data_IF_928942420516
#
_entry.id   IF_928942420516
#
_cell.length_a   1.000
_cell.length_b   1.000
_cell.length_c   1.000
_cell.angle_alpha   90.00
_cell.angle_beta   90.00
_cell.angle_gamma   90.00
#
_symmetry.space_group_name_H-M   'P 1'
#
loop_
_entity.id
_entity.type
_entity.pdbx_description
1 polymer ?
#
# COMPACT_ATOMS: atom_id res chain seq x y z
N UNK A 1 2.62 38.42 -23.43
CA UNK A 1 1.87 36.88 -23.27
C UNK A 1 2.17 36.25 -22.37
N UNK A 2 1.15 35.56 -21.94
CA UNK A 2 1.55 35.22 -20.27
C UNK A 2 2.29 33.76 -20.65
N UNK A 3 3.61 33.99 -20.22
CA UNK A 3 4.55 32.85 -20.19
C UNK A 3 4.01 31.88 -19.53
N UNK A 4 3.45 31.05 -20.17
CA UNK A 4 3.48 29.35 -19.50
C UNK A 4 4.61 28.77 -18.85
N UNK A 5 4.29 29.04 -17.35
CA UNK A 5 4.98 28.79 -16.38
C UNK A 5 4.88 27.20 -15.94
N UNK A 6 6.13 26.91 -16.63
CA UNK A 6 6.17 25.19 -16.27
C UNK A 6 5.89 25.38 -15.28
N UNK A 7 4.96 24.06 -14.99
CA UNK A 7 4.02 23.90 -13.06
C UNK A 7 4.94 22.89 -13.23
N UNK A 8 5.12 22.35 -12.11
CA UNK A 8 6.32 21.16 -11.74
C UNK A 8 5.57 20.84 -10.44
N UNK A 9 5.83 19.16 -10.44
CA UNK A 9 5.13 18.63 -9.17
C UNK A 9 6.54 18.57 -8.36
N UNK A 10 6.24 18.71 -6.91
CA UNK A 10 7.39 18.30 -5.85
C UNK A 10 6.80 16.85 -5.10
N UNK A 11 7.61 15.82 -5.56
CA UNK A 11 7.61 14.94 -4.25
C UNK A 11 8.46 14.82 -3.06
N UNK A 12 7.98 13.92 -2.43
CA UNK A 12 8.39 14.20 -0.88
C UNK A 12 8.42 12.55 -0.96
N UNK A 13 9.63 11.77 0.13
CA UNK A 13 9.27 10.81 0.83
C UNK A 13 8.98 10.69 2.16
N UNK A 14 8.04 10.20 2.92
CA UNK A 14 7.44 10.43 4.09
C UNK A 14 7.15 8.78 4.67
N UNK A 15 7.94 8.32 5.21
CA UNK A 15 7.44 6.71 5.48
C UNK A 15 7.22 6.52 6.79
N UNK A 16 7.31 7.45 7.55
CA UNK A 16 6.31 7.90 8.90
C UNK A 16 4.43 8.15 8.82
N UNK A 17 3.95 8.24 7.81
CA UNK A 17 2.94 8.30 7.50
C UNK A 17 2.13 8.30 8.18
N UNK A 18 1.91 6.72 8.25
CA UNK A 18 1.15 5.60 8.92
C UNK A 18 1.44 5.76 10.28
N UNK A 19 2.13 5.81 11.07
CA UNK A 19 2.40 6.45 12.17
C UNK A 19 2.09 8.24 12.86
N UNK A 20 2.34 9.10 12.07
CA UNK A 20 1.70 9.95 11.85
C UNK A 20 0.00 10.47 12.08
N UNK A 21 -0.64 9.29 10.72
CA UNK A 21 -1.81 9.28 11.09
C UNK A 21 -2.30 8.43 12.25
N UNK A 22 -1.97 7.55 12.91
CA UNK A 22 -2.00 6.96 13.94
C UNK A 22 -1.99 8.38 15.31
N UNK A 23 -1.12 8.88 15.01
CA UNK A 23 -0.94 10.08 16.36
C UNK A 23 -2.11 10.73 15.65
N UNK A 24 -2.82 11.04 14.92
CA UNK A 24 -3.60 12.11 14.21
C UNK A 24 -2.93 13.79 14.88
N UNK A 25 -1.45 13.95 14.99
CA UNK A 25 -1.07 15.05 15.77
C UNK A 25 -0.24 15.68 14.43
N UNK A 26 -0.44 16.91 14.08
CA UNK A 26 0.89 18.06 13.42
C UNK A 26 2.12 17.57 13.91
N UNK A 27 2.41 17.39 14.91
CA UNK A 27 3.36 17.60 16.07
C UNK A 27 4.35 16.19 16.16
N UNK A 28 3.59 15.05 15.30
CA UNK A 28 3.81 13.69 15.84
C UNK A 28 5.78 13.93 15.76
N UNK A 29 6.44 13.57 16.42
CA UNK A 29 7.72 13.11 16.16
C UNK A 29 8.21 11.42 15.70
N UNK A 30 8.95 11.47 14.67
CA UNK A 30 9.20 10.12 13.90
C UNK A 30 10.48 9.52 14.83
N UNK A 31 10.05 8.51 14.81
CA UNK A 31 11.56 7.60 15.41
C UNK A 31 12.49 7.74 14.80
N UNK A 32 13.98 7.30 15.28
CA UNK A 32 14.89 7.31 14.85
C UNK A 32 15.12 6.78 13.66
N UNK A 33 14.41 5.53 13.72
CA UNK A 33 14.67 4.31 12.78
C UNK A 33 13.77 5.09 11.48
N UNK A 34 12.68 5.75 11.31
CA UNK A 34 11.89 6.49 10.48
C UNK A 34 12.53 7.39 9.56
N UNK A 35 13.62 8.05 10.81
CA UNK A 35 13.84 9.08 9.81
C UNK A 35 15.43 8.85 9.44
N UNK A 36 16.02 7.60 9.49
CA UNK A 36 17.14 6.89 9.19
C UNK A 36 16.18 6.79 7.48
N UNK A 37 15.44 5.60 7.74
CA UNK A 37 14.98 5.56 6.61
C UNK A 37 14.12 6.41 5.32
N UNK A 38 13.40 6.99 5.62
CA UNK A 38 13.28 8.67 4.90
C UNK A 38 14.70 9.15 4.75
N UNK A 39 15.84 9.62 5.20
CA UNK A 39 16.99 9.89 4.58
C UNK A 39 17.75 8.81 3.50
N UNK A 40 17.44 7.50 4.03
CA UNK A 40 18.00 6.25 2.74
C UNK A 40 17.45 6.25 1.86
N UNK A 41 16.15 6.26 1.87
CA UNK A 41 15.04 6.29 0.67
C UNK A 41 14.63 7.79 0.09
N UNK A 42 15.32 9.14 0.33
CA UNK A 42 14.68 9.86 0.04
C UNK A 42 14.69 10.10 -1.67
N UNK A 43 15.37 9.88 -2.16
CA UNK A 43 15.30 9.55 -3.93
C UNK A 43 14.25 8.93 -4.58
N UNK A 44 13.67 8.18 -3.77
CA UNK A 44 12.69 7.17 -4.61
C UNK A 44 11.73 7.81 -5.10
N UNK A 45 11.51 8.94 -4.88
CA UNK A 45 10.48 9.66 -5.56
C UNK A 45 10.90 9.78 -7.30
N UNK A 46 12.45 9.76 -7.53
CA UNK A 46 13.29 10.35 -8.75
C UNK A 46 12.46 8.94 -9.70
N UNK A 47 11.91 7.74 -8.99
CA UNK A 47 11.44 6.69 -9.89
C UNK A 47 10.34 7.30 -11.02
N UNK A 48 9.44 7.93 -10.55
CA UNK A 48 8.10 8.49 -11.20
C UNK A 48 8.30 9.74 -11.17
N UNK A 49 9.71 10.58 -10.80
CA UNK A 49 9.47 12.02 -11.53
C UNK A 49 9.91 12.53 -12.44
N UNK A 50 8.92 13.44 -13.29
CA UNK A 50 9.99 13.93 -14.79
C UNK A 50 11.34 14.88 -14.51
N UNK A 51 11.82 14.78 -15.43
CA UNK A 51 12.48 15.36 -15.69
C UNK A 51 12.27 17.30 -15.34
N UNK A 52 11.03 17.55 -15.15
CA UNK A 52 10.67 18.85 -15.06
C UNK A 52 10.43 19.36 -13.36
N UNK A 53 9.86 17.93 -12.93
CA UNK A 53 9.59 17.94 -11.58
C UNK A 53 10.59 17.99 -10.42
N UNK A 54 10.46 18.41 -9.59
CA UNK A 54 11.48 18.16 -7.66
C UNK A 54 11.19 16.77 -7.45
N UNK A 55 12.01 16.35 -6.55
CA UNK A 55 12.41 15.43 -5.51
C UNK A 55 12.57 16.18 -4.48
N UNK A 56 12.34 16.73 -3.16
CA UNK A 56 12.63 16.71 -1.64
C UNK A 56 13.55 16.11 -0.86
N UNK A 57 14.34 16.69 -0.66
CA UNK A 57 15.83 15.74 0.02
C UNK A 57 15.70 16.27 1.58
N UNK A 58 15.75 15.64 2.31
CA UNK A 58 15.96 16.30 3.94
C UNK A 58 17.85 17.01 3.63
N UNK A 59 18.08 17.40 4.88
CA UNK A 59 18.97 18.36 4.56
C UNK A 59 20.63 17.61 5.19
N UNK A 60 20.30 16.55 5.52
CA UNK A 60 21.65 15.47 5.91
C UNK A 60 22.04 14.56 4.62
N UNK A 61 21.04 14.30 3.57
CA UNK A 61 20.93 13.60 2.21
C UNK A 61 21.60 13.96 1.28
N UNK A 62 23.20 13.55 1.28
CA UNK A 62 23.96 13.81 0.20
C UNK A 62 24.10 13.31 -1.10
N UNK A 63 23.99 13.59 -1.91
CA UNK A 63 23.91 12.20 -3.16
C UNK A 63 25.21 12.35 -4.11
N UNK A 64 25.59 11.15 -4.03
CA UNK A 64 27.02 10.97 -5.14
C UNK A 64 26.66 11.87 -6.38
N UNK A 65 27.62 12.43 -6.97
CA UNK A 65 28.38 12.47 -8.28
C UNK A 65 27.71 11.66 -9.30
N UNK A 66 27.26 10.45 -9.44
CA UNK A 66 26.80 9.22 -10.02
C UNK A 66 25.24 9.48 -9.94
N UNK A 67 24.37 9.51 -8.91
CA UNK A 67 23.53 9.54 -8.35
C UNK A 67 22.74 10.88 -9.24
N UNK A 68 23.27 11.58 -9.13
CA UNK A 68 23.28 13.39 -9.66
C UNK A 68 22.71 13.01 -11.07
N UNK A 69 23.90 12.45 -11.84
CA UNK A 69 24.27 12.29 -13.22
C UNK A 69 23.35 11.29 -13.96
N UNK A 70 22.54 10.41 -13.26
CA UNK A 70 21.77 9.48 -13.30
C UNK A 70 20.14 9.64 -13.10
N UNK A 71 19.94 10.91 -12.49
CA UNK A 71 18.53 11.15 -12.16
C UNK A 71 17.96 11.87 -13.43
N UNK A 72 16.70 11.51 -14.02
CA UNK A 72 15.98 12.11 -14.37
C UNK A 72 15.08 13.45 -14.19
N UNK A 73 15.10 13.65 -12.87
CA UNK A 73 14.23 14.92 -12.23
C UNK A 73 15.35 15.82 -11.49
N UNK A 74 14.86 16.66 -11.25
CA UNK A 74 15.67 18.24 -9.77
C UNK A 74 15.42 17.60 -8.81
N UNK A 75 16.62 18.04 -7.96
CA UNK A 75 16.47 17.64 -6.47
C UNK A 75 16.18 19.19 -5.70
N UNK A 76 15.77 19.39 -5.18
CA UNK A 76 15.56 20.47 -3.65
C UNK A 76 15.24 19.99 -2.28
N UNK A 77 16.58 20.52 -1.78
CA UNK A 77 16.55 20.38 -0.19
C UNK A 77 15.94 21.24 0.69
N UNK A 78 15.22 20.17 1.71
CA UNK A 78 14.29 20.73 2.56
C UNK A 78 14.53 22.36 3.14
N UNK A 79 15.68 22.98 3.44
CA UNK A 79 15.87 23.86 3.71
C UNK A 79 15.60 25.12 2.86
N UNK A 80 15.86 24.70 1.49
CA UNK A 80 15.62 25.53 0.51
C UNK A 80 14.48 25.47 -0.23
N UNK A 81 13.10 25.45 0.36
CA UNK A 81 11.80 25.51 0.61
C UNK A 81 11.14 26.22 1.18
N UNK A 82 11.34 27.51 0.04
CA UNK A 82 11.71 29.47 0.39
C UNK A 82 10.01 29.59 -0.46
N UNK A 83 8.98 30.83 0.05
CA UNK A 83 8.01 31.19 -0.49
C UNK A 83 8.52 31.60 -2.15
N UNK A 84 10.12 31.56 -2.41
CA UNK A 84 9.83 31.93 -4.28
C UNK A 84 9.61 30.20 -4.64
N UNK A 85 10.00 29.40 -4.31
CA UNK A 85 10.27 27.64 -4.57
C UNK A 85 9.14 27.81 -5.03
N UNK A 86 7.68 27.61 -4.11
CA UNK A 86 6.32 27.68 -4.47
C UNK A 86 5.70 28.48 -5.89
N UNK A 87 6.67 29.33 -6.16
CA UNK A 87 5.55 29.95 -7.29
C UNK A 87 5.75 29.41 -8.39
N UNK A 88 6.70 27.84 -8.43
CA UNK A 88 6.65 27.30 -9.61
C UNK A 88 6.07 26.24 -9.42
N UNK A 89 5.64 25.87 -8.72
CA UNK A 89 4.94 24.21 -7.84
C UNK A 89 3.33 24.43 -8.21
N UNK A 90 3.27 23.43 -9.18
CA UNK A 90 1.78 22.89 -9.32
C UNK A 90 0.88 22.08 -8.23
N UNK A 91 1.64 21.60 -7.71
CA UNK A 91 1.15 20.18 -6.64
C UNK A 91 2.57 20.04 -6.22
N UNK A 92 2.07 19.18 -4.79
CA UNK A 92 2.56 18.53 -3.84
C UNK A 92 2.51 17.14 -3.65
N UNK A 93 3.21 16.06 -3.97
CA UNK A 93 2.60 14.50 -3.85
C UNK A 93 4.05 13.96 -2.43
N UNK A 94 3.45 13.58 -1.46
CA UNK A 94 3.92 13.08 -0.86
C UNK A 94 3.72 11.34 -0.76
N UNK A 95 4.45 10.56 -0.22
CA UNK A 95 4.78 9.25 -0.17
C UNK A 95 2.73 9.03 0.05
N UNK A 96 2.70 9.76 1.19
CA UNK A 96 1.25 9.79 1.66
C UNK A 96 0.94 11.09 2.68
N UNK A 97 -0.03 11.99 2.38
CA UNK A 97 -0.59 13.09 2.97
C UNK A 97 -1.05 12.66 4.96
N UNK A 98 -0.44 13.14 5.69
CA UNK A 98 -0.87 13.13 6.97
C UNK A 98 -0.32 14.92 7.66
N UNK A 99 -0.98 14.69 8.87
CA UNK A 99 -0.91 15.75 9.42
C UNK A 99 0.42 16.61 9.70
N UNK A 100 1.44 15.78 10.09
CA UNK A 100 2.84 16.06 10.31
C UNK A 100 3.23 16.75 8.83
N UNK A 101 3.10 15.96 7.81
CA UNK A 101 3.73 16.64 6.55
C UNK A 101 3.20 17.35 6.22
N UNK A 102 1.80 17.91 6.23
CA UNK A 102 1.26 19.28 5.99
C UNK A 102 1.57 20.00 6.85
N UNK A 103 1.79 20.38 7.93
CA UNK A 103 1.68 20.93 9.31
C UNK A 103 3.64 21.56 9.01
N UNK A 104 4.54 20.59 8.32
CA UNK A 104 5.68 20.61 7.75
C UNK A 104 6.15 21.91 6.92
N UNK A 105 5.40 21.10 5.93
CA UNK A 105 4.85 22.15 4.61
C UNK A 105 4.38 23.40 4.87
N UNK A 106 3.47 23.67 5.77
CA UNK A 106 2.65 25.01 5.86
C UNK A 106 4.11 25.91 6.55
N UNK A 107 4.82 25.30 7.56
CA UNK A 107 5.78 26.19 7.76
C UNK A 107 7.29 27.14 7.27
N UNK A 108 7.05 25.75 5.65
CA UNK A 108 8.06 26.15 4.71
C UNK A 108 7.27 27.45 4.15
N UNK A 109 6.02 27.77 4.38
CA UNK A 109 5.23 28.91 3.56
C UNK A 109 4.42 28.61 2.67
N UNK A 110 4.44 26.96 2.26
CA UNK A 110 3.68 26.26 1.43
C UNK A 110 2.38 26.87 1.20
N UNK A 111 1.86 27.40 -0.07
CA UNK A 111 0.77 27.81 -0.06
C UNK A 111 -0.56 26.90 0.09
N UNK A 112 -1.58 27.22 0.60
CA UNK A 112 -2.89 26.75 1.25
C UNK A 112 -3.24 25.91 -0.02
N UNK A 113 -2.81 26.72 -1.57
CA UNK A 113 -3.79 25.69 -2.66
C UNK A 113 -2.89 24.39 -2.92
N UNK A 114 -1.91 24.15 -2.45
CA UNK A 114 -1.01 23.03 -2.33
C UNK A 114 -1.15 22.21 -1.35
N UNK A 115 -1.66 22.40 -0.49
CA UNK A 115 -2.10 21.60 0.74
C UNK A 115 -3.80 20.88 1.21
N UNK A 116 -3.75 20.12 1.62
CA UNK A 116 -4.97 19.01 2.23
C UNK A 116 -5.60 20.10 3.17
N UNK A 117 -7.02 20.55 3.03
CA UNK A 117 -7.52 20.92 4.00
C UNK A 117 -7.64 19.89 5.79
N UNK A 118 -7.60 20.65 6.55
CA UNK A 118 -7.76 19.71 8.09
C UNK A 118 -9.13 18.20 7.66
N UNK A 119 -10.10 19.08 6.70
CA UNK A 119 -11.20 18.26 6.44
C UNK A 119 -10.96 16.56 5.82
N UNK A 120 -9.82 17.03 4.68
CA UNK A 120 -9.34 16.31 4.04
C UNK A 120 -8.23 15.31 5.02
N UNK A 121 -7.30 15.53 5.43
CA UNK A 121 -6.50 15.22 6.67
C UNK A 121 -7.00 14.01 7.35
N UNK A 122 -8.46 14.78 8.06
CA UNK A 122 -9.14 13.92 8.90
C UNK A 122 -9.88 12.75 7.84
N UNK A 123 -10.34 12.93 7.03
CA UNK A 123 -11.12 11.79 5.74
C UNK A 123 -9.96 10.66 5.41
N UNK A 124 -8.67 10.90 4.94
CA UNK A 124 -7.88 10.57 4.46
C UNK A 124 -7.19 9.25 6.23
N UNK A 125 -7.10 9.76 7.47
CA UNK A 125 -7.17 9.28 8.71
C UNK A 125 -8.25 8.25 9.09
N UNK A 126 -9.45 8.66 8.76
CA UNK A 126 -10.69 8.04 8.95
C UNK A 126 -10.50 6.58 8.21
N UNK A 127 -10.24 6.84 6.30
CA UNK A 127 -10.12 5.73 5.39
C UNK A 127 -8.97 5.22 5.62
N UNK A 128 -7.72 5.26 6.50
CA UNK A 128 -6.45 4.51 6.53
C UNK A 128 -6.85 3.82 7.58
N UNK A 129 -7.71 3.46 8.12
CA UNK A 129 -8.43 2.85 9.49
C UNK A 129 -8.27 1.60 8.90
N UNK A 130 -8.15 0.30 9.42
CA UNK A 130 -8.45 -0.88 9.18
C UNK A 130 -10.02 -1.02 9.16
N UNK A 131 -10.58 -0.04 9.88
CA UNK A 131 -12.37 -0.13 9.81
C UNK A 131 -12.76 0.26 8.54
N UNK A 132 -12.06 0.18 7.55
CA UNK A 132 -12.42 0.68 5.77
C UNK A 132 -12.63 -0.61 5.36
N UNK A 133 -11.63 -1.60 5.76
CA UNK A 133 -11.37 -3.05 5.55
C UNK A 133 -12.65 -3.96 5.65
N UNK A 134 -13.35 -3.76 6.90
CA UNK A 134 -14.47 -4.11 7.49
C UNK A 134 -15.34 -4.14 6.55
N UNK A 135 -15.78 -2.64 5.86
CA UNK A 135 -17.01 -2.30 5.08
C UNK A 135 -16.46 -2.48 3.41
N UNK A 136 -15.52 -1.99 2.96
CA UNK A 136 -15.02 -2.57 1.87
C UNK A 136 -14.61 -3.86 0.87
N UNK A 137 -14.16 -5.31 2.38
CA UNK A 137 -14.06 -6.72 2.22
C UNK A 137 -15.79 -7.05 1.75
N UNK A 138 -16.78 -6.93 2.43
CA UNK A 138 -17.90 -7.43 1.70
C UNK A 138 -18.44 -7.05 0.53
N UNK A 139 -18.40 -5.65 0.25
CA UNK A 139 -18.92 -4.75 -0.97
C UNK A 139 -17.87 -5.04 -2.19
N UNK A 140 -16.73 -5.66 -2.06
CA UNK A 140 -15.44 -6.40 -3.18
C UNK A 140 -16.03 -7.75 -3.15
N UNK A 141 -15.99 -8.36 -2.18
CA UNK A 141 -16.62 -10.13 -2.29
C UNK A 141 -17.98 -10.03 -2.81
N UNK A 142 -18.99 -9.40 -2.42
CA UNK A 142 -20.22 -9.31 -3.74
C UNK A 142 -20.08 -9.19 -4.83
N UNK A 143 -19.25 -7.92 -5.33
CA UNK A 143 -18.92 -7.40 -6.75
C UNK A 143 -18.02 -8.93 -7.30
N UNK A 144 -17.19 -9.34 -6.69
CA UNK A 144 -16.45 -10.52 -7.46
C UNK A 144 -17.27 -11.30 -7.75
N UNK A 145 -17.96 -11.95 -6.76
CA UNK A 145 -18.86 -12.91 -6.75
C UNK A 145 -19.78 -12.93 -7.72
N UNK A 146 -20.22 -11.93 -8.50
CA UNK A 146 -21.37 -11.68 -9.61
C UNK A 146 -20.70 -12.14 -10.87
N UNK A 147 -18.95 -11.89 -10.65
CA UNK A 147 -18.09 -12.11 -11.89
C UNK A 147 -17.38 -13.37 -11.71
N UNK A 148 -18.14 -14.18 -11.03
CA UNK A 148 -17.78 -15.51 -10.72
C UNK A 148 -16.35 -16.14 -10.40
N UNK A 149 -15.40 -14.67 -9.63
CA UNK A 149 -14.45 -15.13 -8.49
C UNK A 149 -14.91 -15.67 -7.24
N UNK A 150 -14.41 -16.90 -6.77
CA UNK A 150 -14.32 -17.69 -5.46
C UNK A 150 -13.95 -16.86 -4.51
N UNK A 151 -14.34 -16.06 -3.50
CA UNK A 151 -14.06 -15.16 -2.79
C UNK A 151 -14.06 -15.53 -0.99
N UNK A 152 -13.32 -15.49 -0.05
CA UNK A 152 -12.99 -15.51 1.25
C UNK A 152 -12.61 -14.37 2.06
N UNK A 153 -12.87 -14.19 3.32
CA UNK A 153 -12.61 -13.11 3.93
C UNK A 153 -14.09 -12.52 4.82
N UNK A 154 -13.09 -12.45 6.07
CA UNK A 154 -14.15 -11.86 7.30
C UNK A 154 -13.52 -10.72 7.95
N UNK A 155 -13.68 -9.38 8.12
CA UNK A 155 -13.04 -9.04 8.95
C UNK A 155 -14.09 -8.21 10.31
N UNK A 156 -13.87 -7.96 11.43
CA UNK A 156 -14.12 -7.74 12.52
C UNK A 156 -13.63 -6.28 13.15
N UNK A 157 -14.19 -5.25 14.09
CA UNK A 157 -13.64 -4.44 14.72
C UNK A 157 -14.03 -5.04 16.12
N UNK A 158 -13.69 -4.98 17.53
CA UNK A 158 -14.12 -4.87 18.51
C UNK A 158 -13.14 -3.74 19.23
N UNK A 159 -14.37 -3.16 20.31
CA UNK A 159 -13.69 -2.24 21.18
C UNK A 159 -13.35 -2.97 22.72
N UNK A 160 -13.65 -3.51 22.80
CA UNK A 160 -14.02 -4.62 24.20
C UNK A 160 -13.27 -6.04 24.24
N UNK A 161 -12.34 -5.95 25.42
CA UNK A 161 -12.14 -7.66 25.07
C UNK A 161 -12.78 -8.61 25.03
N UNK A 162 -13.92 -8.66 25.81
CA UNK A 162 -15.10 -9.42 25.96
C UNK A 162 -15.70 -10.10 24.58
N UNK A 163 -15.63 -9.20 23.47
CA UNK A 163 -16.39 -9.58 22.07
C UNK A 163 -15.13 -10.58 21.61
N UNK A 164 -13.21 -10.16 21.74
CA UNK A 164 -12.80 -11.51 20.80
C UNK A 164 -12.78 -12.75 21.02
N UNK A 165 -13.28 -13.50 22.89
CA UNK A 165 -13.81 -14.25 23.15
C UNK A 165 -15.08 -15.45 22.14
N UNK A 166 -15.87 -14.12 21.87
CA UNK A 166 -16.87 -14.73 21.17
C UNK A 166 -16.32 -15.30 19.81
N UNK A 167 -15.81 -14.44 19.01
CA UNK A 167 -15.07 -14.34 18.13
C UNK A 167 -14.35 -15.48 18.21
N UNK A 168 -13.26 -15.47 19.16
CA UNK A 168 -12.71 -16.97 18.90
C UNK A 168 -13.40 -18.20 19.17
N UNK A 169 -14.43 -18.10 19.74
CA UNK A 169 -15.30 -19.96 19.73
C UNK A 169 -15.72 -20.05 18.59
N UNK A 170 -16.13 -18.85 18.08
CA UNK A 170 -16.97 -19.36 16.25
C UNK A 170 -15.71 -19.77 15.88
N UNK A 171 -14.30 -19.06 15.42
CA UNK A 171 -14.03 -19.28 14.35
C UNK A 171 -11.71 -19.60 14.66
N UNK A 172 -11.95 -19.96 16.15
CA UNK A 172 -10.95 -20.64 16.66
C UNK A 172 -9.40 -19.66 17.07
N UNK A 173 -8.38 -20.01 15.38
CA UNK A 173 -7.45 -19.08 15.60
C UNK A 173 -7.66 -17.72 14.94
N UNK A 174 -7.10 -16.46 15.52
CA UNK A 174 -7.26 -15.30 14.95
C UNK A 174 -6.51 -14.28 14.40
N UNK A 175 -6.06 -13.59 13.64
CA UNK A 175 -5.38 -12.51 13.71
C UNK A 175 -6.21 -11.16 13.85
N UNK A 176 -5.46 -10.92 14.82
CA UNK A 176 -5.55 -9.21 15.23
C UNK A 176 -4.48 -8.36 14.65
N UNK A 177 -5.00 -7.01 14.65
CA UNK A 177 -4.42 -5.83 13.90
C UNK A 177 -4.78 -4.69 14.34
N UNK A 178 -3.88 -3.71 14.51
CA UNK A 178 -4.12 -1.89 15.05
C UNK A 178 -4.49 -1.88 13.97
N UNK A 179 -5.68 -0.70 14.34
CA UNK A 179 -6.03 0.35 13.45
C UNK A 179 -5.70 0.36 12.32
N UNK A 180 -4.08 1.45 13.02
CA UNK A 180 -3.25 1.99 12.31
C UNK A 180 -2.21 1.53 12.14
N UNK A 181 -1.02 0.77 11.22
CA UNK A 181 0.02 0.27 11.64
C UNK A 181 0.78 0.32 10.35
N UNK A 182 1.94 -0.16 9.73
CA UNK A 182 2.37 -0.35 8.75
C UNK A 182 3.73 -1.36 9.07
N UNK A 183 3.85 -1.84 7.77
CA UNK A 183 4.71 -3.60 8.04
C UNK A 183 4.54 -4.35 8.58
N UNK A 184 3.10 -5.11 9.24
CA UNK A 184 2.78 -6.12 10.08
C UNK A 184 3.31 -5.46 11.31
N UNK A 185 3.26 -4.43 11.70
CA UNK A 185 3.78 -3.66 12.97
C UNK A 185 2.61 -4.13 13.89
N UNK A 186 2.00 -4.49 14.97
CA UNK A 186 1.15 -4.64 15.81
C UNK A 186 -0.19 -5.28 14.91
N UNK A 187 0.63 -6.56 13.69
CA UNK A 187 -0.25 -7.63 13.94
C UNK A 187 0.07 -8.80 14.20
N UNK A 188 -0.49 -9.63 14.73
CA UNK A 188 -0.71 -11.23 15.60
C UNK A 188 -1.22 -12.01 15.43
N UNK A 189 -1.10 -13.33 15.31
CA UNK A 189 -2.37 -14.44 15.92
C UNK A 189 -2.22 -14.94 17.05
N UNK A 190 -3.92 -14.96 16.97
CA UNK A 190 -3.89 -15.83 18.75
C UNK A 190 -4.93 -16.47 18.81
N UNK A 191 -5.17 -17.50 19.77
CA UNK A 191 -5.75 -18.80 19.67
C UNK A 191 -6.25 -18.95 21.58
N UNK A 192 -7.28 -19.56 21.51
CA UNK A 192 -8.04 -19.82 22.33
C UNK A 192 -7.33 -20.65 23.54
N UNK A 193 -6.96 -20.91 24.76
CA UNK A 193 -6.87 -19.77 26.02
C UNK A 193 -6.31 -18.52 25.19
N UNK A 194 -6.19 -17.11 26.01
CA UNK A 194 -5.40 -15.88 25.25
C UNK A 194 -4.39 -16.53 26.68
N UNK A 195 -2.80 -16.39 26.33
CA UNK A 195 -1.61 -15.74 27.17
C UNK A 195 -2.19 -14.55 28.16
N UNK A 196 -1.63 -14.40 29.24
CA UNK A 196 -1.38 -13.34 30.08
C UNK A 196 -0.67 -12.18 29.00
N UNK A 197 0.53 -12.07 28.25
CA UNK A 197 0.71 -11.74 27.08
C UNK A 197 0.14 -11.01 25.91
N UNK A 198 -0.59 -12.09 25.74
CA UNK A 198 -1.65 -11.75 24.39
C UNK A 198 -2.75 -11.13 25.32
N UNK A 199 -3.33 -10.94 26.08
CA UNK A 199 -4.32 -10.21 26.78
C UNK A 199 -3.49 -8.56 27.03
N UNK A 200 -2.44 -8.46 27.82
CA UNK A 200 -2.04 -7.27 28.05
C UNK A 200 -1.81 -6.38 26.80
N UNK A 201 -1.41 -6.95 25.60
CA UNK A 201 -0.95 -6.74 24.04
C UNK A 201 -2.43 -5.74 24.08
N UNK A 202 -3.81 -6.76 23.36
CA UNK A 202 -5.10 -6.54 23.22
C UNK A 202 -5.52 -4.84 24.03
N UNK A 203 -5.44 -5.55 25.15
CA UNK A 203 -5.83 -4.47 25.96
C UNK A 203 -4.88 -2.65 25.83
N UNK A 204 -3.74 -3.19 25.57
CA UNK A 204 -2.78 -2.02 24.96
C UNK A 204 -3.40 -1.68 24.10
N UNK A 205 -3.51 -2.29 22.60
CA UNK A 205 -4.34 -1.82 21.44
C UNK A 205 -5.56 -0.81 21.72
N UNK A 206 -6.54 -1.94 22.72
CA UNK A 206 -7.44 -1.21 22.88
C UNK A 206 -7.95 0.31 23.29
N UNK A 207 -6.61 0.38 24.85
CA UNK A 207 -6.31 1.32 25.02
C UNK A 207 -5.87 2.67 24.32
N UNK A 208 -5.20 2.25 23.19
CA UNK A 208 -4.23 3.30 22.91
C UNK A 208 -4.82 3.97 20.93
N UNK A 209 -5.29 2.82 20.56
CA UNK A 209 -6.59 3.10 19.33
C UNK A 209 -8.02 3.13 19.33
N UNK A 210 -8.52 2.42 20.84
CA UNK A 210 -10.23 2.72 20.60
C UNK A 210 -10.47 1.30 20.09
N UNK A 211 -9.68 0.48 19.26
CA UNK A 211 -10.52 -0.19 19.26
C UNK A 211 -9.17 -1.69 18.24
N UNK A 212 -9.73 -3.04 17.76
CA UNK A 212 -8.76 -3.17 17.22
C UNK A 212 -9.40 -4.29 15.81
N UNK A 213 -9.09 -4.44 14.96
CA UNK A 213 -9.13 -5.15 13.82
C UNK A 213 -9.08 -6.53 13.96
N UNK A 214 -9.90 -7.66 14.07
CA UNK A 214 -9.99 -9.35 14.29
C UNK A 214 -10.66 -9.89 12.74
N UNK A 215 -9.70 -10.53 12.46
CA UNK A 215 -9.87 -11.77 11.55
C UNK A 215 -9.47 -13.07 11.56
N UNK A 216 -10.48 -14.35 11.02
CA UNK A 216 -10.39 -15.22 11.15
C UNK A 216 -8.50 -15.86 10.46
N UNK A 217 -7.73 -17.12 11.18
CA UNK A 217 -6.83 -17.11 10.53
C UNK A 217 -6.89 -17.55 9.42
N UNK A 218 -6.65 -17.75 8.21
CA UNK A 218 -6.73 -18.08 6.91
C UNK A 218 -4.84 -18.74 6.40
N UNK A 219 -5.13 -19.86 5.89
CA UNK A 219 -3.78 -20.32 5.28
C UNK A 219 -3.14 -19.57 3.82
N UNK A 220 -2.46 -18.44 4.10
CA UNK A 220 -1.82 -17.68 2.84
C UNK A 220 -1.49 -19.21 1.96
N UNK A 221 -1.62 -18.26 0.40
CA UNK A 221 -0.87 -19.08 -0.51
C UNK A 221 0.13 -18.18 -1.12
N UNK A 222 -0.12 -16.58 -1.21
CA UNK A 222 0.28 -16.19 -2.13
C UNK A 222 -0.42 -14.83 -1.76
N UNK A 223 0.57 -13.42 -1.25
CA UNK A 223 0.57 -12.60 -1.08
C UNK A 223 1.04 -11.89 -2.34
N UNK A 224 -0.74 -10.34 -3.05
CA UNK A 224 -0.04 -9.44 -4.04
C UNK A 224 -1.01 -8.23 -3.60
N UNK A 225 -1.07 -7.41 -4.21
CA UNK A 225 -1.61 -5.74 -4.13
C UNK A 225 -2.05 -5.83 -5.66
N UNK A 226 -2.69 -4.98 -5.49
CA UNK A 226 -3.40 -4.05 -6.82
C UNK A 226 -3.15 -2.59 -6.25
N UNK A 227 -2.69 -2.14 -7.38
CA UNK A 227 -1.73 -0.78 -7.19
C UNK A 227 -2.90 0.52 -8.05
N UNK A 228 -3.38 1.32 -7.51
CA UNK A 228 -4.43 2.60 -8.45
C UNK A 228 -3.86 3.45 -8.11
N UNK A 229 -4.42 4.01 -8.66
CA UNK A 229 -4.44 6.19 -8.91
C UNK A 229 -5.87 6.54 -8.94
N UNK A 230 -6.26 7.01 -7.83
CA UNK A 230 -8.02 8.03 -7.84
C UNK A 230 -7.20 9.11 -8.16
N UNK A 231 -8.68 9.43 -9.76
CA UNK A 231 -8.25 10.76 -9.88
C UNK A 231 -9.38 11.82 -8.89
N UNK A 232 -9.01 12.85 -9.51
CA UNK A 232 -9.60 14.66 -8.83
C UNK A 232 -11.16 14.20 -9.65
N UNK A 233 -11.85 13.39 -10.27
CA UNK A 233 -13.17 12.82 -10.81
C UNK A 233 -13.83 11.84 -10.62
N UNK A 234 -12.72 11.52 -9.32
CA UNK A 234 -13.16 9.99 -8.69
C UNK A 234 -13.11 8.98 -9.10
N UNK A 235 -12.68 9.06 -10.41
CA UNK A 235 -12.08 7.55 -11.29
C UNK A 235 -11.24 7.26 -10.42
N UNK A 236 -11.32 5.36 -10.75
CA UNK A 236 -9.72 4.84 -10.19
C UNK A 236 -9.32 3.90 -11.11
N UNK A 237 -7.69 4.23 -11.56
CA UNK A 237 -7.08 3.57 -12.36
C UNK A 237 -6.04 2.46 -11.96
N UNK A 238 -6.24 1.72 -12.17
CA UNK A 238 -4.87 0.74 -12.36
C UNK A 238 -3.86 1.38 -12.64
N UNK A 239 -2.85 0.53 -11.94
CA UNK A 239 -1.39 1.09 -12.14
C UNK A 239 -0.87 -0.13 -12.81
N UNK A 240 -1.08 -1.60 -11.79
CA UNK A 240 -0.93 -2.97 -12.06
C UNK A 240 -0.69 -3.93 -10.72
N UNK A 241 0.06 -5.02 -10.86
CA UNK A 241 0.06 -5.96 -9.74
C UNK A 241 1.33 -5.58 -8.88
N UNK A 242 0.98 -5.81 -8.12
CA UNK A 242 2.56 -6.11 -7.14
C UNK A 242 2.71 -7.49 -6.36
N UNK A 243 3.70 -8.31 -6.32
CA UNK A 243 3.88 -9.31 -5.61
C UNK A 243 5.01 -9.05 -4.55
N UNK A 244 4.54 -9.41 -2.82
CA UNK A 244 4.94 -9.00 -2.26
C UNK A 244 5.39 -10.71 -1.44
N UNK A 245 6.52 -10.26 -0.47
CA UNK A 245 6.51 -11.44 0.66
C UNK A 245 6.61 -11.01 2.40
N UNK A 246 5.84 -11.82 3.00
CA UNK A 246 5.41 -11.66 4.14
C UNK A 246 6.62 -12.67 5.52
N UNK A 247 6.57 -12.29 6.35
CA UNK A 247 7.43 -13.29 7.44
C UNK A 247 6.17 -14.02 7.84
N UNK A 248 6.32 -15.08 8.73
CA UNK A 248 5.03 -16.32 9.02
C UNK A 248 4.48 -15.24 10.53
N UNK A 249 4.81 -14.00 10.68
CA UNK A 249 4.65 -12.96 11.82
C UNK A 249 3.58 -12.15 11.05
N UNK A 250 3.75 -12.06 9.65
CA UNK A 250 3.08 -11.03 8.90
C UNK A 250 3.55 -10.04 8.83
N UNK A 251 5.17 -9.71 9.02
CA UNK A 251 6.20 -8.52 8.95
C UNK A 251 6.29 -9.00 6.96
N UNK A 252 6.36 -7.57 6.50
CA UNK A 252 6.77 -7.35 5.03
C UNK A 252 8.40 -7.70 5.04
N UNK A 253 8.91 -8.24 4.11
CA UNK A 253 9.59 -8.90 3.62
C UNK A 253 10.80 -8.30 2.43
N UNK A 254 9.68 -8.22 0.92
CA UNK A 254 10.28 -7.56 0.06
C UNK A 254 9.06 -7.66 -1.06
N UNK A 255 9.28 -7.18 -2.36
CA UNK A 255 8.72 -7.48 -3.31
C UNK A 255 9.41 -7.98 -4.57
N UNK A 256 8.78 -8.75 -5.50
CA UNK A 256 8.97 -9.37 -6.42
C UNK A 256 9.33 -8.38 -7.73
N UNK A 257 10.64 -8.58 -8.16
CA UNK A 257 10.22 -7.47 -9.11
C UNK A 257 10.46 -8.52 -10.97
N UNK A 258 9.11 -8.17 -11.64
CA UNK A 258 8.76 -8.84 -12.89
C UNK A 258 7.85 -8.29 -13.58
N UNK A 259 7.53 -8.67 -15.26
CA UNK A 259 6.87 -8.42 -16.05
C UNK A 259 5.74 -8.74 -15.70
N UNK A 260 4.84 -7.36 -15.83
CA UNK A 260 3.02 -7.60 -15.42
C UNK A 260 2.59 -9.14 -15.41
N UNK A 261 2.75 -9.33 -16.86
CA UNK A 261 2.57 -10.76 -17.78
C UNK A 261 3.11 -11.80 -16.77
N UNK A 262 4.17 -11.65 -15.96
CA UNK A 262 4.51 -13.34 -15.87
C UNK A 262 3.97 -12.54 -14.03
N UNK A 263 3.91 -11.86 -13.63
CA UNK A 263 2.77 -11.77 -12.58
C UNK A 263 1.40 -12.18 -12.28
N UNK A 264 0.52 -12.11 -13.18
CA UNK A 264 -1.01 -12.18 -14.03
C UNK A 264 -0.40 -13.64 -13.79
N UNK A 265 0.59 -14.55 -14.75
CA UNK A 265 0.30 -16.04 -14.85
C UNK A 265 0.66 -16.64 -13.17
N UNK A 266 1.93 -16.13 -12.95
CA UNK A 266 1.67 -16.64 -11.70
C UNK A 266 0.95 -16.98 -10.36
N UNK A 267 0.24 -15.50 -10.26
CA UNK A 267 -1.12 -15.94 -9.74
C UNK A 267 -2.12 -16.45 -10.16
N UNK A 268 -2.52 -16.77 -11.54
CA UNK A 268 -3.51 -17.17 -12.05
C UNK A 268 -2.89 -18.90 -11.75
N UNK A 269 -1.76 -19.37 -11.98
CA UNK A 269 -1.27 -20.77 -11.78
C UNK A 269 -1.16 -21.32 -10.52
N UNK A 270 -1.06 -20.28 -8.89
CA UNK A 270 -1.54 -20.31 -7.73
C UNK A 270 -2.93 -20.47 -8.05
N UNK A 271 -3.72 -19.70 -8.32
CA UNK A 271 -4.90 -19.97 -8.09
C UNK A 271 -5.85 -21.13 -8.94
N UNK A 272 -5.87 -21.86 -9.84
CA UNK A 272 -5.76 -22.81 -10.51
C UNK A 272 -5.41 -24.18 -10.00
N UNK A 273 -4.17 -24.31 -8.95
CA UNK A 273 -3.67 -25.12 -8.49
C UNK A 273 -4.27 -26.55 -7.47
N UNK A 274 -5.87 -26.21 -7.58
CA UNK A 274 -7.19 -27.23 -7.09
C UNK A 274 -7.44 -28.25 -8.16
N UNK A 275 -6.56 -27.69 -9.80
CA UNK A 275 -7.16 -28.54 -10.60
C UNK A 275 -6.17 -29.77 -10.92
N UNK A 276 -6.78 -30.79 -11.27
CA UNK A 276 -5.97 -31.94 -11.68
C UNK A 276 -4.55 -32.01 -12.06
N UNK A 277 -3.87 -33.00 -11.89
CA UNK A 277 -2.23 -32.87 -12.38
C UNK A 277 -2.41 -32.73 -14.12
N UNK A 278 -3.66 -33.67 -14.72
CA UNK A 278 -3.60 -33.29 -16.00
C UNK A 278 -4.25 -31.95 -16.51
N UNK A 279 -4.99 -31.39 -15.41
CA UNK A 279 -5.54 -29.95 -16.10
C UNK A 279 -4.02 -29.15 -16.58
N UNK A 280 -3.64 -29.53 -14.80
CA UNK A 280 -2.36 -28.14 -14.89
C UNK A 280 -1.34 -29.04 -15.93
N UNK A 281 -0.58 -30.05 -16.40
CA UNK A 281 0.03 -30.18 -17.78
C UNK A 281 -0.28 -30.02 -18.81
N UNK A 282 -1.69 -29.71 -19.04
CA UNK A 282 -2.72 -29.39 -20.21
C UNK A 282 -2.45 -27.40 -20.22
N UNK A 283 -2.49 -26.69 -18.92
CA UNK A 283 -2.54 -25.47 -18.82
C UNK A 283 -1.07 -25.36 -19.02
N UNK A 284 0.44 -26.23 -18.59
CA UNK A 284 1.38 -25.66 -18.97
C UNK A 284 1.54 -25.93 -19.96
N UNK A 285 1.50 -26.97 -21.04
CA UNK A 285 1.68 -26.95 -22.22
C UNK A 285 1.46 -25.69 -23.20
N UNK A 286 0.19 -24.96 -23.09
CA UNK A 286 0.48 -24.00 -23.72
C UNK A 286 0.09 -22.72 -23.10
N UNK A 287 1.37 -22.20 -22.69
CA UNK A 287 1.31 -20.87 -22.11
C UNK A 287 1.05 -19.77 -22.55
N UNK A 288 0.95 -19.66 -23.98
CA UNK A 288 0.16 -18.33 -24.80
C UNK A 288 -1.01 -18.46 -24.33
N UNK A 289 -1.85 -19.30 -24.11
CA UNK A 289 -3.36 -19.37 -23.68
C UNK A 289 -3.63 -19.05 -21.87
N UNK A 290 -2.44 -19.45 -21.43
CA UNK A 290 -2.33 -19.12 -19.94
C UNK A 290 -2.13 -17.51 -19.75
N UNK A 291 -1.24 -16.98 -20.30
CA UNK A 291 -1.24 -15.41 -20.54
C UNK A 291 -2.71 -14.96 -20.72
N UNK A 292 -3.02 -14.65 -21.82
CA UNK A 292 -4.28 -14.43 -22.17
C UNK A 292 -5.44 -14.87 -21.05
N UNK A 293 -6.11 -15.50 -20.65
CA UNK A 293 -6.39 -16.24 -19.50
C UNK A 293 -6.35 -15.27 -18.02
N UNK A 294 -5.11 -15.03 -17.81
CA UNK A 294 -4.44 -14.47 -16.87
C UNK A 294 -4.74 -12.79 -16.87
N UNK A 295 -4.36 -12.40 -18.67
CA UNK A 295 -4.68 -10.90 -18.81
C UNK A 295 -5.92 -10.59 -18.17
N UNK A 296 -7.05 -11.40 -18.99
CA UNK A 296 -8.76 -11.24 -18.70
C UNK A 296 -8.58 -11.91 -17.48
N UNK A 297 -8.46 -12.41 -16.87
CA UNK A 297 -8.78 -12.56 -14.97
C UNK A 297 -8.57 -11.45 -14.38
N UNK A 298 -7.02 -10.98 -14.38
CA UNK A 298 -6.58 -10.23 -13.46
C UNK A 298 -7.28 -8.61 -14.33
N UNK A 299 -7.45 -8.66 -15.77
CA UNK A 299 -8.31 -7.31 -16.02
C UNK A 299 -9.68 -7.47 -15.50
N UNK A 300 -10.48 -8.23 -15.08
CA UNK A 300 -11.65 -7.92 -15.00
C UNK A 300 -12.03 -7.79 -13.44
N UNK A 301 -10.44 -8.49 -12.72
CA UNK A 301 -10.67 -8.26 -11.14
C UNK A 301 -9.84 -6.75 -10.93
N UNK A 302 -9.10 -6.33 -11.78
CA UNK A 302 -8.68 -4.58 -12.03
C UNK A 302 -10.28 -3.67 -11.68
N UNK A 303 -10.93 -4.34 -12.93
CA UNK A 303 -12.25 -3.49 -13.61
C UNK A 303 -13.13 -3.41 -11.96
N UNK A 304 -13.14 -4.65 -11.74
CA UNK A 304 -14.37 -4.46 -10.67
C UNK A 304 -13.48 -3.92 -9.27
N UNK A 305 -12.81 -4.17 -9.04
CA UNK A 305 -12.10 -3.25 -7.49
C UNK A 305 -12.37 -1.91 -7.90
N UNK A 306 -11.52 -1.05 -9.16
CA UNK A 306 -11.88 0.05 -9.56
C UNK A 306 -13.03 0.49 -9.48
N UNK A 307 -14.16 0.11 -9.32
CA UNK A 307 -15.70 0.34 -9.67
C UNK A 307 -15.75 0.64 -7.92
N UNK A 308 -16.14 -0.74 -6.87
CA UNK A 308 -16.18 -0.71 -6.07
C UNK A 308 -15.43 0.37 -5.08
N UNK A 309 -13.92 0.67 -5.51
CA UNK A 309 -12.74 1.42 -4.66
C UNK A 309 -13.60 2.93 -4.62
N UNK A 310 -14.12 3.36 -6.38
CA UNK A 310 -14.77 4.74 -6.88
C UNK A 310 -15.86 5.23 -6.10
N UNK A 311 -16.74 3.70 -6.02
CA UNK A 311 -18.08 3.92 -5.02
C UNK A 311 -17.85 4.10 -3.75
N UNK A 312 -16.86 3.19 -3.02
CA UNK A 312 -16.27 3.14 -1.26
C UNK A 312 -15.81 4.44 -1.01
N UNK A 313 -15.07 5.16 -2.24
CA UNK A 313 -14.17 6.49 -1.86
C UNK A 313 -15.12 7.73 -1.72
N UNK A 314 -16.03 7.52 -2.78
CA UNK A 314 -17.16 8.82 -3.07
C UNK A 314 -16.46 10.23 -3.18
N UNK A 315 -15.46 10.41 -3.56
CA UNK A 315 -14.76 11.75 -3.89
C UNK A 315 -14.20 12.04 -2.25
N UNK A 316 -13.46 11.60 -1.34
CA UNK A 316 -13.35 11.43 -0.22
C UNK A 316 -11.75 11.26 -0.15
N UNK A 317 -11.26 10.95 -0.96
CA UNK A 317 -9.60 10.40 -1.34
C UNK A 317 -9.46 10.70 -3.04
N UNK A 318 -7.92 11.50 -3.02
CA UNK A 318 -7.36 11.90 -4.02
C UNK A 318 -6.22 11.42 -4.36
N UNK A 319 -5.59 10.46 -4.93
CA UNK A 319 -4.12 9.89 -5.08
C UNK A 319 -3.22 8.70 -5.11
N UNK A 320 -2.31 7.96 -4.70
CA UNK A 320 -2.08 6.60 -5.02
C UNK A 320 -3.02 5.64 -3.74
N UNK A 321 -3.16 4.65 -4.17
CA UNK A 321 -3.87 3.69 -3.16
C UNK A 321 -3.26 1.81 -3.46
N UNK A 322 -3.15 1.32 -2.44
CA UNK A 322 -2.90 0.14 -3.16
C UNK A 322 -3.84 -0.88 -2.15
N UNK A 323 -4.17 -2.10 -2.27
CA UNK A 323 -4.79 -2.99 -1.59
C UNK A 323 -4.40 -4.22 -1.85
N UNK A 324 -4.19 -4.90 -0.31
CA UNK A 324 -3.18 -6.17 -0.33
C UNK A 324 -4.00 -7.06 -0.25
N UNK A 325 -4.06 -8.24 -1.12
CA UNK A 325 -5.01 -9.39 -1.50
C UNK A 325 -3.89 -10.27 -0.65
N UNK A 326 -4.78 -11.78 -0.67
CA UNK A 326 -4.12 -13.39 -0.47
C UNK A 326 -5.04 -14.27 -0.81
N UNK A 327 -4.21 -15.00 -2.34
CA UNK A 327 -5.14 -16.35 -2.01
C UNK A 327 -4.90 -17.40 -1.06
N UNK A 328 -5.61 -17.83 -0.61
CA UNK A 328 -5.90 -18.07 0.79
C UNK A 328 -6.27 -19.95 0.54
N UNK A 329 -6.23 -20.60 0.94
CA UNK A 329 -6.05 -22.10 0.50
C UNK A 329 -7.29 -22.38 1.72
N UNK A 330 -8.05 -23.37 1.21
CA UNK A 330 -9.74 -23.82 1.58
C UNK A 330 -10.08 -25.26 1.30
N UNK A 331 -11.00 -25.48 1.89
CA UNK A 331 -11.38 -26.98 1.99
C UNK A 331 -12.31 -26.77 0.47
N UNK A 332 -12.87 -26.17 0.12
CA UNK A 332 -13.36 -26.07 -1.04
C UNK A 332 -12.24 -25.34 -2.33
N UNK A 333 -10.89 -25.18 -1.87
CA UNK A 333 -9.95 -24.93 -2.87
C UNK A 333 -9.29 -23.61 -2.60
N UNK A 334 -8.60 -23.17 -3.73
CA UNK A 334 -7.77 -21.66 -3.68
C UNK A 334 -8.73 -20.55 -3.87
N UNK A 335 -9.31 -20.03 -2.96
CA UNK A 335 -9.94 -18.88 -2.70
C UNK A 335 -9.38 -17.42 -2.51
N UNK A 336 -9.98 -16.19 -2.64
CA UNK A 336 -9.39 -14.95 -3.53
C UNK A 336 -9.84 -14.14 -1.75
N UNK A 337 -8.74 -13.58 -1.32
CA UNK A 337 -8.83 -12.52 0.06
C UNK A 337 -9.00 -11.64 -1.05
N UNK A 338 -10.06 -10.64 -1.14
CA UNK A 338 -9.88 -9.54 -1.87
C UNK A 338 -9.29 -7.91 -1.47
N UNK A 339 -9.71 -8.36 0.07
CA UNK A 339 -9.14 -7.03 0.81
C UNK A 339 -8.28 -7.08 2.37
N UNK A 340 -7.07 -7.25 2.67
CA UNK A 340 -6.01 -7.65 3.48
C UNK A 340 -5.96 -6.19 4.20
N UNK A 341 -5.64 -5.06 3.67
CA UNK A 341 -5.31 -3.96 3.78
C UNK A 341 -5.69 -3.27 2.72
N UNK A 342 -6.43 -1.32 2.92
CA UNK A 342 -5.97 -0.83 1.87
C UNK A 342 -5.32 0.22 2.57
N UNK A 343 -4.35 0.84 1.59
CA UNK A 343 -3.32 1.56 1.75
C UNK A 343 -3.40 3.03 0.83
N UNK A 344 -3.64 4.31 1.63
CA UNK A 344 -4.21 5.62 0.93
C UNK A 344 -2.96 6.08 0.53
N UNK A 345 -2.22 5.30 0.17
CA UNK A 345 -0.73 5.92 -0.28
C UNK A 345 0.19 5.16 -0.93
N UNK A 346 1.00 5.92 -1.29
CA UNK A 346 2.31 5.22 -2.40
C UNK A 346 2.54 4.02 -1.29
N UNK A 347 2.93 2.63 -2.13
CA UNK A 347 3.01 1.58 -1.28
C UNK A 347 4.28 0.88 -1.93
N UNK A 348 5.33 0.22 -1.02
CA UNK A 348 6.45 -0.92 -1.94
C UNK A 348 6.38 -1.19 -2.95
N UNK A 349 4.99 -1.90 -3.63
CA UNK A 349 4.50 -2.04 -4.81
C UNK A 349 4.39 -1.03 -5.84
N UNK A 350 4.01 0.27 -5.94
CA UNK A 350 4.27 0.95 -6.60
C UNK A 350 5.52 1.37 -7.33
N UNK A 351 6.81 1.22 -5.92
CA UNK A 351 8.43 1.14 -6.23
C UNK A 351 8.32 -0.68 -7.26
N UNK A 352 8.21 -1.05 -6.69
CA UNK A 352 8.23 -2.48 -8.17
C UNK A 352 7.86 -2.35 -9.11
N UNK A 353 6.61 -1.94 -9.48
CA UNK A 353 6.07 -1.11 -10.81
C UNK A 353 6.66 -0.57 -11.31
N UNK A 354 7.31 1.07 -10.53
CA UNK A 354 8.31 1.58 -11.31
C UNK A 354 9.14 0.81 -11.69
N UNK A 355 10.30 0.63 -11.08
CA UNK A 355 11.27 -0.18 -11.80
C UNK A 355 11.31 -1.05 -12.60
N UNK A 356 10.42 -2.23 -12.43
CA UNK A 356 10.24 -2.99 -13.16
C UNK A 356 9.85 -2.05 -15.18
N UNK A 357 9.21 -0.91 -14.86
CA UNK A 357 8.74 0.18 -16.24
C UNK A 357 10.33 0.75 -17.13
N UNK A 358 11.23 1.10 -15.90
CA UNK A 358 12.34 1.46 -15.87
C UNK A 358 13.62 0.47 -16.85
N UNK A 359 13.01 -1.03 -16.46
CA UNK A 359 14.36 -2.01 -16.41
C UNK A 359 15.22 -2.25 -16.00
N UNK A 360 15.04 -0.91 -14.62
CA UNK A 360 16.13 -1.15 -13.61
C UNK A 360 17.33 -2.11 -13.45
N UNK A 361 18.57 -1.63 -13.88
CA UNK A 361 19.76 -3.27 -13.58
C UNK A 361 19.05 -3.78 -12.30
N UNK A 362 19.39 -4.87 -11.81
CA UNK A 362 19.61 -5.28 -10.58
C UNK A 362 20.50 -4.97 -9.66
N UNK A 363 21.79 -4.85 -10.48
CA UNK A 363 23.04 -4.62 -10.07
C UNK A 363 23.52 -2.81 -9.49
N UNK A 364 22.49 -2.26 -10.22
CA UNK A 364 22.22 -0.57 -10.18
C UNK A 364 21.16 -0.23 -9.19
N UNK A 365 20.58 -1.47 -8.27
CA UNK A 365 19.73 -0.73 -7.11
C UNK A 365 20.78 -0.70 -6.20
N UNK A 366 20.30 0.72 -5.31
CA UNK A 366 20.62 1.19 -4.20
C UNK A 366 20.85 0.14 -3.30
N UNK A 367 22.25 -0.35 -2.57
CA UNK A 367 22.53 -1.09 -1.81
C UNK A 367 21.19 -0.89 -0.56
N UNK A 368 20.81 0.32 0.24
CA UNK A 368 19.25 0.01 1.04
C UNK A 368 18.47 -0.75 0.19
N UNK A 369 18.05 -1.18 -0.72
CA UNK A 369 17.04 -1.60 -1.56
C UNK A 369 17.37 -3.35 -2.01
N UNK A 370 18.63 -3.64 -2.08
CA UNK A 370 19.63 -4.98 -2.00
C UNK A 370 18.64 -6.08 -0.60
N UNK A 371 17.31 -7.17 -0.92
CA UNK A 371 16.86 -7.85 -0.25
C UNK A 371 15.75 -7.28 0.06
N UNK A 372 15.47 -6.39 -0.07
CA UNK A 372 13.92 -5.65 -0.22
C UNK A 372 13.33 -6.15 -2.09
N UNK A 373 14.11 -6.37 -3.56
CA UNK A 373 13.56 -6.26 -4.04
C UNK A 373 14.36 -7.63 -4.73
N UNK A 374 13.27 -8.32 -5.57
CA UNK A 374 14.11 -9.83 -5.60
C UNK A 374 13.57 -9.60 -7.09
N UNK A 375 14.43 -10.44 -8.50
CA UNK A 375 14.09 -10.33 -9.93
C UNK A 375 13.61 -11.43 -10.06
N UNK A 376 12.47 -11.93 -10.46
CA UNK A 376 12.08 -13.17 -11.26
C UNK A 376 12.36 -13.39 -12.69
#
# INVERSE_FOLDING_TARGET
MPTFACMHILYLFNPSHDEALASGSPYYCPSKTARRVSAQWATLPALWASNEDYVCLPDEVELSTEELAAATCKFVRWRDLKPSFWQQIASVEPWGWDPLVAHSLARKACPARLLPTDVSLQKIRQLSSRESCTQLLPALRLALADEGFATVGESFIFREASALSLLMQRYGRMVLKSLWSCSGRGVFSVASPLSPSEEGRVNKLLREQGGVEAEPYYEGVLDFALEFQVLADGSVVPLGISMFHTSETGGYLGNAIAPQSMLETLILSQWKMNKSPKEIAQLRSNIESLRETADDMIGNLQRVCSKVISTFLAGRYVGMLGIDMMLVKTTAGIMLHPCIELNLRRTMGHVAIALQKHSYPSNKLPQCFRGLFSWI
#
